data_IF_561979924386
#
_entry.id   IF_561979924386
#
_cell.length_a   1.000
_cell.length_b   1.000
_cell.length_c   1.000
_cell.angle_alpha   90.00
_cell.angle_beta   90.00
_cell.angle_gamma   90.00
#
_symmetry.space_group_name_H-M   'P 1'
#
loop_
_entity.id
_entity.type
_entity.pdbx_description
1 polymer ?
#
# COMPACT_ATOMS: atom_id res chain seq x y z
N UNK A 1 -18.69 -16.18 -8.32
CA UNK A 1 -18.60 -15.57 -7.12
C UNK A 1 -19.91 -14.70 -6.89
N UNK A 2 -20.37 -14.39 -5.95
CA UNK A 2 -21.24 -13.41 -5.56
C UNK A 2 -20.54 -12.27 -4.87
N UNK A 3 -20.64 -10.92 -5.95
CA UNK A 3 -19.75 -9.64 -5.62
C UNK A 3 -19.92 -9.48 -4.00
N UNK A 4 -21.02 -9.72 -3.41
CA UNK A 4 -21.06 -8.79 -2.13
C UNK A 4 -20.42 -10.09 -1.45
N UNK A 5 -20.27 -11.28 -1.50
CA UNK A 5 -19.38 -12.42 -0.79
C UNK A 5 -18.21 -11.56 -0.73
N UNK A 6 -17.59 -12.07 -2.06
CA UNK A 6 -15.90 -11.44 -2.33
C UNK A 6 -15.67 -10.24 -1.42
N UNK A 7 -16.46 -9.06 -1.19
CA UNK A 7 -16.56 -8.13 -0.07
C UNK A 7 -16.62 -7.78 1.49
N UNK A 8 -17.46 -9.27 1.61
CA UNK A 8 -17.57 -8.99 3.06
C UNK A 8 -16.16 -10.50 3.08
N UNK A 9 -15.45 -11.34 2.89
CA UNK A 9 -14.56 -11.61 2.80
C UNK A 9 -13.25 -10.72 2.88
N UNK A 10 -13.45 -10.04 1.87
CA UNK A 10 -12.06 -9.55 2.11
C UNK A 10 -11.88 -8.29 3.34
N UNK A 11 -13.07 -8.07 3.60
CA UNK A 11 -13.52 -7.07 5.05
C UNK A 11 -12.90 -7.72 6.00
N UNK A 12 -13.61 -9.17 6.21
CA UNK A 12 -12.94 -10.03 7.46
C UNK A 12 -11.63 -9.95 7.13
N UNK A 13 -11.25 -10.37 6.13
CA UNK A 13 -9.48 -10.61 5.73
C UNK A 13 -8.69 -10.00 6.42
N UNK A 14 -9.18 -8.01 5.95
CA UNK A 14 -8.31 -6.85 6.34
C UNK A 14 -8.35 -6.87 7.74
N UNK A 15 -9.78 -6.68 8.36
CA UNK A 15 -9.90 -6.73 9.88
C UNK A 15 -9.01 -7.63 10.30
N UNK A 16 -8.98 -8.87 10.19
CA UNK A 16 -8.42 -9.80 10.89
C UNK A 16 -6.97 -9.65 11.10
N UNK A 17 -6.00 -9.27 9.65
CA UNK A 17 -4.64 -8.77 9.31
C UNK A 17 -4.36 -7.47 10.15
N UNK A 18 -5.44 -6.65 10.16
CA UNK A 18 -5.15 -5.38 11.16
C UNK A 18 -5.40 -6.01 12.95
N UNK A 19 -5.72 -6.49 13.44
CA UNK A 19 -6.03 -7.21 14.42
C UNK A 19 -4.64 -7.76 14.52
N UNK A 20 -4.23 -8.47 13.96
CA UNK A 20 -3.08 -9.14 14.24
C UNK A 20 -1.62 -8.74 14.25
N UNK A 21 -1.92 -7.52 13.00
CA UNK A 21 -0.52 -6.81 13.14
C UNK A 21 -0.01 -5.92 14.05
N UNK A 22 -1.90 -5.46 14.89
CA UNK A 22 -1.50 -4.61 15.83
C UNK A 22 -0.47 -5.65 17.45
N UNK A 23 -1.10 -6.96 17.54
CA UNK A 23 -0.81 -7.75 18.24
C UNK A 23 0.48 -8.34 17.90
N UNK A 24 1.22 -8.21 17.11
CA UNK A 24 2.62 -8.61 16.55
C UNK A 24 3.39 -7.92 17.51
N UNK A 25 4.51 -8.66 18.06
CA UNK A 25 5.51 -8.43 19.24
C UNK A 25 6.75 -7.74 18.45
N UNK A 26 6.93 -8.05 16.86
CA UNK A 26 8.34 -7.44 15.95
C UNK A 26 8.09 -7.03 14.82
N UNK A 27 8.63 -6.24 14.51
CA UNK A 27 8.36 -6.01 12.95
C UNK A 27 8.57 -7.04 11.69
N UNK A 28 9.69 -7.85 12.14
CA UNK A 28 9.88 -8.94 11.12
C UNK A 28 7.78 -9.61 11.35
N UNK A 29 7.67 -9.97 12.23
CA UNK A 29 5.98 -11.10 12.38
C UNK A 29 5.58 -9.57 11.40
N UNK A 30 4.76 -8.35 11.82
CA UNK A 30 3.88 -7.80 11.27
C UNK A 30 4.51 -7.85 9.39
N UNK A 31 5.78 -7.75 9.13
CA UNK A 31 5.91 -7.90 7.59
C UNK A 31 5.48 -8.40 6.86
N UNK A 32 5.45 -10.27 8.00
CA UNK A 32 5.48 -11.86 7.46
C UNK A 32 3.57 -11.58 7.19
N UNK A 33 3.08 -10.96 7.86
CA UNK A 33 1.52 -11.18 8.23
C UNK A 33 0.53 -9.71 6.85
N UNK A 34 1.71 -8.89 7.09
CA UNK A 34 1.35 -7.59 5.70
C UNK A 34 1.50 -8.54 4.32
N UNK A 35 2.62 -9.47 4.02
CA UNK A 35 2.84 -9.36 2.61
C UNK A 35 1.92 -10.66 1.49
N UNK A 36 1.59 -11.28 2.65
CA UNK A 36 0.34 -11.70 1.81
C UNK A 36 -0.83 -11.11 1.71
N UNK A 37 -1.40 -10.01 2.44
CA UNK A 37 -2.38 -9.15 1.72
C UNK A 37 -1.84 -8.11 0.85
N UNK A 38 -0.63 -7.99 0.74
CA UNK A 38 -0.27 -7.02 -0.42
C UNK A 38 -0.51 -7.08 -1.96
N UNK A 39 -0.61 -8.87 -1.65
CA UNK A 39 -0.26 -9.91 -2.69
C UNK A 39 -1.85 -10.08 -3.22
N UNK A 40 -2.44 -9.99 -2.11
CA UNK A 40 -4.20 -10.83 -1.97
C UNK A 40 -4.85 -9.24 -2.85
N UNK A 41 -4.22 -7.96 -2.68
CA UNK A 41 -4.98 -6.97 -3.07
C UNK A 41 -4.49 -6.76 -4.11
N UNK A 42 -3.34 -6.30 -4.65
CA UNK A 42 -2.63 -6.61 -6.28
C UNK A 42 -3.56 -7.25 -7.02
N UNK A 43 -3.75 -8.80 -6.38
CA UNK A 43 -4.34 -9.82 -7.26
C UNK A 43 -6.18 -9.46 -7.92
N UNK A 44 -6.82 -9.30 -6.78
CA UNK A 44 -8.19 -9.08 -6.74
C UNK A 44 -8.81 -7.71 -6.55
N UNK A 45 -7.96 -6.57 -6.53
CA UNK A 45 -8.35 -4.86 -6.23
C UNK A 45 -9.37 -5.00 -4.82
N UNK A 46 -9.16 -5.26 -3.86
CA UNK A 46 -9.91 -5.57 -2.71
C UNK A 46 -10.42 -4.46 -2.47
N UNK A 47 -10.60 -3.31 -2.82
CA UNK A 47 -10.56 -2.01 -1.91
C UNK A 47 -9.88 -1.83 -0.80
N UNK A 48 -9.20 -2.36 0.13
CA UNK A 48 -8.35 -1.98 1.21
C UNK A 48 -8.60 -0.39 1.32
N UNK A 49 -8.74 0.11 2.58
CA UNK A 49 -8.81 1.71 3.01
C UNK A 49 -7.50 2.43 2.92
N UNK A 50 -7.27 3.48 2.18
CA UNK A 50 -6.28 4.13 2.25
C UNK A 50 -5.72 4.26 3.78
N UNK A 51 -6.13 4.61 4.90
CA UNK A 51 -6.28 4.69 6.23
C UNK A 51 -5.26 3.83 6.51
N UNK A 52 -5.54 2.60 6.18
CA UNK A 52 -5.25 0.91 6.78
C UNK A 52 -4.02 1.01 6.01
N UNK A 53 -3.94 1.44 4.69
CA UNK A 53 -2.94 1.40 3.84
C UNK A 53 -1.47 2.03 4.45
N UNK A 54 -2.21 3.70 5.20
CA UNK A 54 -1.06 4.37 5.87
C UNK A 54 -0.41 4.01 6.68
N UNK A 55 -1.20 3.37 7.80
CA UNK A 55 -0.76 2.91 8.45
C UNK A 55 0.27 2.06 8.59
N UNK A 56 -0.09 0.85 7.89
CA UNK A 56 0.63 -0.41 7.73
C UNK A 56 1.84 0.36 6.93
N UNK A 57 1.77 1.12 6.40
CA UNK A 57 3.34 1.92 5.46
C UNK A 57 4.16 2.49 7.06
N UNK A 58 3.31 3.63 7.85
CA UNK A 58 3.89 3.71 8.76
C UNK A 58 4.82 3.03 9.96
N UNK A 59 3.95 1.67 10.07
CA UNK A 59 4.56 0.78 11.12
C UNK A 59 5.37 -0.07 10.44
N UNK A 60 5.72 -0.25 8.86
CA UNK A 60 6.37 -1.28 8.82
C UNK A 60 7.68 -0.51 7.97
N UNK A 61 7.79 0.57 7.68
CA UNK A 61 8.78 1.48 7.00
C UNK A 61 10.24 1.44 7.74
N UNK A 62 10.16 1.45 8.99
CA UNK A 62 11.85 1.59 9.80
C UNK A 62 12.02 0.03 9.64
N UNK A 63 11.44 -1.01 9.19
CA UNK A 63 11.97 -2.53 9.37
C UNK A 63 12.36 -2.74 7.86
N UNK A 64 11.21 -2.19 7.06
CA UNK A 64 11.58 -2.34 5.07
C UNK A 64 12.54 -1.83 5.04
N UNK A 65 13.21 -0.34 5.75
CA UNK A 65 14.60 0.47 5.18
C UNK A 65 15.67 -0.52 6.11
N UNK A 66 15.67 -1.19 6.94
CA UNK A 66 16.28 -2.30 8.12
C UNK A 66 17.21 -2.81 6.59
N UNK A 67 16.02 -3.81 6.31
CA UNK A 67 16.04 -4.59 5.30
C UNK A 67 16.29 -4.68 3.81
N UNK A 68 16.69 -2.86 3.46
CA UNK A 68 16.31 -2.71 2.32
C UNK A 68 15.55 -3.34 1.39
N UNK A 69 13.96 -3.66 1.88
CA UNK A 69 12.95 -3.89 1.28
C UNK A 69 12.35 -2.89 -0.07
N UNK A 70 13.20 -2.01 -0.50
CA UNK A 70 12.26 -0.94 -1.02
C UNK A 70 10.99 -1.60 -1.95
N UNK A 71 11.15 -3.16 -2.65
CA UNK A 71 10.21 -3.67 -3.02
C UNK A 71 8.76 -3.50 -2.75
N UNK A 72 8.52 -3.67 -0.85
CA UNK A 72 7.29 -4.03 -0.35
C UNK A 72 6.89 -2.67 0.09
N UNK A 73 7.97 -1.83 0.00
CA UNK A 73 8.14 0.16 0.51
C UNK A 73 7.14 0.58 -0.91
N UNK A 74 7.67 0.49 -1.70
CA UNK A 74 6.84 0.78 -2.98
C UNK A 74 5.70 0.18 -3.30
N UNK A 75 5.12 -0.88 -2.98
CA UNK A 75 4.21 -1.65 -3.44
C UNK A 75 3.44 -1.28 -2.24
N UNK A 76 3.37 -0.50 -1.48
CA UNK A 76 2.30 -0.16 -0.08
C UNK A 76 2.33 1.65 -0.44
N UNK A 77 3.52 1.71 -1.24
CA UNK A 77 3.19 3.49 -1.56
C UNK A 77 1.76 3.71 -2.29
N UNK A 78 2.23 2.71 -3.54
CA UNK A 78 1.64 2.49 -5.03
C UNK A 78 0.26 2.17 -4.70
N UNK A 79 0.08 1.23 -3.78
CA UNK A 79 -1.52 0.89 -2.98
C UNK A 79 -2.05 1.75 -2.39
N UNK A 80 -1.40 3.26 -1.46
CA UNK A 80 -1.86 3.99 -0.87
C UNK A 80 -2.75 4.93 -1.93
N UNK A 81 -1.63 5.03 -2.80
CA UNK A 81 -2.29 6.15 -4.28
C UNK A 81 -3.26 5.74 -5.10
N UNK A 82 -3.50 4.25 -5.47
CA UNK A 82 -4.17 3.53 -5.78
C UNK A 82 -5.49 3.72 -4.97
N UNK A 83 -5.55 3.41 -3.84
CA UNK A 83 -6.44 3.53 -2.89
C UNK A 83 -7.15 5.16 -2.61
N UNK A 84 -6.53 5.96 -2.55
CA UNK A 84 -6.73 7.12 -2.67
C UNK A 84 -7.78 7.68 -4.00
N UNK A 85 -6.92 6.95 -4.96
CA UNK A 85 -7.54 7.36 -6.40
C UNK A 85 -9.30 6.58 -6.14
N UNK A 86 -9.45 5.36 -5.78
CA UNK A 86 -10.86 5.04 -5.88
C UNK A 86 -11.57 5.57 -4.96
N UNK A 87 -11.11 6.18 -3.53
CA UNK A 87 -12.14 6.43 -2.51
C UNK A 87 -12.37 8.30 -3.16
N UNK A 88 -11.97 8.92 -4.24
CA UNK A 88 -11.95 9.75 -4.84
C UNK A 88 -11.23 11.11 -3.91
N UNK A 89 -10.19 10.72 -3.11
CA UNK A 89 -9.47 11.69 -2.80
C UNK A 89 -8.05 12.08 -3.86
N UNK A 90 -8.51 12.55 -4.76
CA UNK A 90 -7.34 13.11 -6.04
C UNK A 90 -6.32 13.80 -4.91
N UNK A 91 -6.80 14.88 -4.07
CA UNK A 91 -5.44 15.67 -3.63
C UNK A 91 -4.44 14.69 -3.18
N UNK A 92 -4.71 13.70 -2.19
CA UNK A 92 -3.89 12.80 -1.34
C UNK A 92 -3.22 11.85 -2.03
N UNK A 93 -4.13 11.55 -3.34
CA UNK A 93 -3.46 10.67 -4.32
C UNK A 93 -2.26 11.22 -4.82
N UNK A 94 -2.31 13.07 -5.10
CA UNK A 94 -1.63 13.60 -5.94
C UNK A 94 -0.07 13.63 -5.34
N UNK A 95 -0.70 13.94 -3.42
CA UNK A 95 0.79 13.89 -2.52
C UNK A 95 1.42 12.87 -2.38
N UNK A 96 0.61 11.94 -1.72
CA UNK A 96 1.06 10.64 -2.11
C UNK A 96 1.74 9.92 -2.84
N UNK A 97 1.55 10.24 -4.42
CA UNK A 97 2.42 9.73 -5.64
C UNK A 97 3.64 10.85 -5.64
N UNK A 98 3.46 12.12 -5.33
CA UNK A 98 4.76 12.82 -5.67
C UNK A 98 5.59 12.72 -4.46
N UNK A 99 5.41 12.41 -3.39
CA UNK A 99 6.16 11.59 -2.21
C UNK A 99 6.79 10.68 -2.35
N UNK A 100 6.22 9.81 -3.13
CA UNK A 100 6.77 8.60 -3.53
C UNK A 100 7.92 8.18 -4.34
N UNK A 101 8.00 9.61 -5.72
CA UNK A 101 8.95 9.95 -6.83
C UNK A 101 9.97 10.73 -5.69
N UNK A 102 9.97 11.20 -4.75
CA UNK A 102 11.07 12.28 -3.87
C UNK A 102 11.61 10.92 -3.69
N UNK A 103 11.05 10.05 -2.85
CA UNK A 103 11.96 8.91 -2.37
C UNK A 103 12.44 7.99 -2.85
N UNK A 104 12.27 7.79 -4.45
CA UNK A 104 12.90 7.08 -5.39
C UNK A 104 14.02 7.60 -5.69
N UNK A 105 13.65 8.88 -5.72
CA UNK A 105 15.44 9.93 -6.10
C UNK A 105 16.30 9.60 -5.37
N UNK A 106 15.54 10.15 -3.88
CA UNK A 106 16.35 9.77 -2.58
C UNK A 106 17.48 8.75 -2.39
N UNK A 107 16.92 7.63 -2.78
CA UNK A 107 17.71 6.08 -2.21
C UNK A 107 17.96 5.77 -3.66
N UNK A 108 18.29 6.56 -4.83
CA UNK A 108 18.55 6.06 -6.35
C UNK A 108 18.02 4.67 -6.73
N UNK A 109 16.71 4.18 -6.37
CA UNK A 109 15.52 3.39 -6.61
C UNK A 109 14.35 3.69 -7.98
N UNK A 110 15.71 3.55 -9.02
CA UNK A 110 14.88 3.34 -10.53
C UNK A 110 13.03 2.76 -10.48
N UNK A 111 13.31 1.63 -10.40
CA UNK A 111 12.04 1.05 -10.46
C UNK A 111 10.95 1.51 -9.65
N UNK A 112 11.67 1.89 -8.51
CA UNK A 112 10.34 2.88 -7.77
C UNK A 112 10.21 3.87 -8.48
N UNK A 113 10.69 4.70 -9.12
CA UNK A 113 10.93 6.11 -10.09
C UNK A 113 9.95 5.43 -10.69
N UNK A 114 10.25 4.50 -11.54
CA UNK A 114 8.97 4.52 -12.89
C UNK A 114 8.05 3.82 -12.30
N UNK A 115 7.82 3.26 -11.16
CA UNK A 115 6.47 3.14 -10.13
C UNK A 115 5.41 4.07 -10.40
N UNK A 116 6.26 5.28 -9.53
CA UNK A 116 5.97 6.48 -9.25
C UNK A 116 5.78 7.29 -10.35
N UNK A 117 6.35 7.28 -10.93
CA UNK A 117 5.61 7.97 -12.47
C UNK A 117 4.38 7.24 -13.41
N UNK A 118 4.33 5.99 -12.94
CA UNK A 118 2.83 5.23 -12.93
C UNK A 118 2.09 6.20 -12.01
N UNK A 119 2.43 6.04 -10.95
CA UNK A 119 0.84 6.18 -9.77
C UNK A 119 1.00 7.84 -10.40
N UNK A 120 1.28 8.89 -10.66
CA UNK A 120 1.35 10.15 -10.81
C UNK A 120 0.64 10.63 -11.78
N UNK A 121 0.79 9.58 -13.28
CA UNK A 121 0.02 9.87 -14.50
C UNK A 121 -1.60 8.55 -13.75
N UNK A 122 -1.62 7.48 -13.26
CA UNK A 122 -2.57 7.53 -13.18
C UNK A 122 -3.44 8.45 -12.58
N UNK A 123 -2.97 8.83 -11.40
CA UNK A 123 -3.55 10.47 -10.49
C UNK A 123 -4.27 11.36 -11.21
N UNK A 124 -3.30 11.32 -12.30
CA UNK A 124 -3.80 13.19 -13.38
C UNK A 124 -5.09 12.15 -14.70
N UNK A 125 -5.08 10.91 -14.69
CA UNK A 125 -6.23 10.36 -15.42
C UNK A 125 -7.28 10.13 -14.99
N UNK A 126 -7.71 10.38 -13.58
CA UNK A 126 -8.47 10.10 -12.94
C UNK A 126 -9.30 11.14 -12.16
N UNK A 127 -8.24 12.35 -12.37
CA UNK A 127 -9.01 13.65 -12.39
C UNK A 127 -9.44 14.16 -13.27
#
# INVERSE_FOLDING_TARGET
>A
MNRNLHHIITTIITVFISVTLYAAHTNAERLSLLQPLIQYDLAFNTGVTTDSIILWEKLLTPELEKQQRYDILFQLKAMAVQSSITEGNISLAIDNANSMYKKAKEIDYPLGTALALRAIGNTYLSS
#
